data_IF_056286909206
#
_entry.id   IF_056286909206
#
_cell.length_a   1.000
_cell.length_b   1.000
_cell.length_c   1.000
_cell.angle_alpha   90.00
_cell.angle_beta   90.00
_cell.angle_gamma   90.00
#
_symmetry.space_group_name_H-M   'P 1'
#
loop_
_entity.id
_entity.type
_entity.pdbx_description
1 polymer ?
#
# COMPACT_ATOMS: atom_id res chain seq x y z
N UNK A 1 11.10 13.48 4.58
CA UNK A 1 10.36 13.60 5.54
C UNK A 1 9.31 14.59 5.76
N UNK A 2 9.22 15.98 5.31
CA UNK A 2 8.23 16.59 5.19
C UNK A 2 6.84 16.68 5.15
N UNK A 3 7.00 15.69 3.73
CA UNK A 3 5.69 14.88 3.54
C UNK A 3 5.07 13.84 4.25
N UNK A 4 6.14 13.25 4.93
CA UNK A 4 5.40 12.23 6.48
C UNK A 4 5.05 13.15 7.50
N UNK A 5 5.66 14.37 7.64
CA UNK A 5 5.25 15.43 8.81
C UNK A 5 3.30 16.05 8.26
N UNK A 6 3.43 15.75 7.33
CA UNK A 6 2.41 16.13 6.85
C UNK A 6 1.29 15.76 6.68
N UNK A 7 1.81 14.40 6.63
CA UNK A 7 0.52 13.25 6.10
C UNK A 7 0.14 12.88 7.74
N UNK A 8 1.14 13.00 8.71
CA UNK A 8 0.91 12.79 10.17
C UNK A 8 -0.11 13.73 10.40
N UNK A 9 0.47 15.01 10.52
CA UNK A 9 -0.50 16.04 10.72
C UNK A 9 -1.89 15.63 9.83
N UNK A 10 -1.99 15.55 9.39
CA UNK A 10 -3.29 15.10 8.74
C UNK A 10 -4.37 14.19 9.28
N UNK A 11 -3.69 12.84 9.82
CA UNK A 11 -3.73 12.02 10.34
C UNK A 11 -4.21 12.07 11.94
N UNK A 12 -3.71 13.27 12.99
CA UNK A 12 -3.91 13.83 13.86
C UNK A 12 -5.08 14.73 13.92
N UNK A 13 -5.45 15.76 12.83
CA UNK A 13 -6.60 16.59 12.32
C UNK A 13 -7.78 15.52 12.16
N UNK A 14 -7.76 14.40 11.29
CA UNK A 14 -8.54 13.43 11.09
C UNK A 14 -9.15 12.61 12.30
N UNK A 15 -8.18 12.01 13.32
CA UNK A 15 -8.38 11.03 14.60
C UNK A 15 -7.82 11.97 15.57
N UNK A 16 -7.80 12.67 15.85
CA UNK A 16 -8.02 13.86 17.27
C UNK A 16 -7.24 13.19 18.59
N UNK A 17 -6.75 12.10 18.22
CA UNK A 17 -6.08 11.70 18.95
C UNK A 17 -4.64 11.43 18.60
N UNK A 18 -3.53 11.74 19.21
CA UNK A 18 -2.07 11.27 19.18
C UNK A 18 -2.06 9.69 19.22
N UNK A 19 -1.94 9.25 18.33
CA UNK A 19 -1.53 7.56 18.02
C UNK A 19 -0.25 7.37 18.52
N UNK A 20 -0.02 6.50 19.06
CA UNK A 20 1.23 5.71 19.58
C UNK A 20 1.93 4.89 18.60
N UNK A 21 1.18 4.88 17.47
CA UNK A 21 1.52 4.39 15.85
C UNK A 21 2.31 5.03 15.46
N UNK A 22 2.53 6.86 15.71
CA UNK A 22 2.92 7.78 14.90
C UNK A 22 4.26 7.47 15.09
N UNK A 23 5.00 7.06 16.39
CA UNK A 23 6.50 7.08 16.80
C UNK A 23 7.21 5.75 15.77
N UNK A 24 5.89 4.82 15.92
CA UNK A 24 6.53 3.38 14.99
C UNK A 24 7.01 3.81 13.92
N UNK A 25 5.93 4.43 13.03
CA UNK A 25 5.81 4.63 11.71
C UNK A 25 7.00 5.37 11.66
N UNK A 26 7.85 6.33 12.43
CA UNK A 26 8.97 6.85 12.05
C UNK A 26 10.18 5.69 11.77
N UNK A 27 9.96 5.25 12.81
CA UNK A 27 11.31 4.23 13.01
C UNK A 27 11.08 2.95 11.64
N UNK A 28 9.85 2.32 11.50
CA UNK A 28 9.96 1.89 10.56
C UNK A 28 9.95 2.69 8.79
N UNK A 29 9.74 3.75 8.44
CA UNK A 29 9.90 4.70 7.49
C UNK A 29 11.27 4.66 7.10
N UNK A 30 12.20 4.98 8.49
CA UNK A 30 14.06 4.77 8.60
C UNK A 30 14.37 3.47 7.87
N UNK A 31 13.78 2.36 8.30
CA UNK A 31 14.73 1.08 8.35
C UNK A 31 14.27 0.73 7.03
N UNK A 32 12.59 1.24 6.28
CA UNK A 32 12.10 1.27 4.93
C UNK A 32 13.27 1.63 4.10
N UNK A 33 13.27 2.51 4.38
CA UNK A 33 14.23 3.96 3.47
C UNK A 33 15.69 3.09 3.50
N UNK A 34 16.29 2.64 4.45
CA UNK A 34 17.51 1.86 4.78
C UNK A 34 17.38 0.76 3.69
N UNK A 35 16.71 0.05 3.57
CA UNK A 35 16.31 -1.11 3.30
C UNK A 35 16.17 -1.01 1.37
N UNK A 36 15.15 0.22 0.96
CA UNK A 36 15.50 0.39 -0.30
C UNK A 36 16.65 1.25 -0.86
N UNK A 37 17.43 1.63 0.02
CA UNK A 37 18.53 2.00 -0.17
C UNK A 37 19.84 0.77 -0.50
N UNK A 38 19.74 0.11 0.10
CA UNK A 38 20.75 -1.61 -0.22
C UNK A 38 19.80 -2.11 -1.43
N UNK A 39 18.95 -2.76 -1.25
CA UNK A 39 18.23 -2.61 -2.80
C UNK A 39 19.11 -2.35 -4.18
N UNK A 40 18.48 -0.54 -3.97
CA UNK A 40 19.14 0.10 -5.02
C UNK A 40 20.57 -0.18 -5.25
N UNK A 41 20.89 -0.52 -3.88
CA UNK A 41 22.51 -1.12 -4.36
C UNK A 41 22.87 -2.21 -5.15
N UNK A 42 21.95 -3.19 -5.04
CA UNK A 42 22.27 -4.25 -5.07
C UNK A 42 21.43 -4.74 -7.23
N UNK A 43 20.94 -4.32 -7.29
CA UNK A 43 19.99 -3.85 -8.56
C UNK A 43 20.24 -3.26 -9.85
N UNK A 44 21.36 -3.95 -9.95
CA UNK A 44 22.09 -2.83 -11.64
C UNK A 44 20.80 -3.59 -12.57
N UNK A 45 19.58 -2.32 -13.01
CA UNK A 45 19.01 -2.55 -14.04
C UNK A 45 19.98 -1.46 -15.39
N UNK A 46 19.83 -2.42 -16.23
CA UNK A 46 20.28 -1.94 -17.57
C UNK A 46 18.88 -1.10 -18.32
N UNK A 47 19.54 0.68 -18.37
CA UNK A 47 18.10 1.49 -18.24
C UNK A 47 18.13 1.58 -19.92
N UNK A 48 19.40 1.18 -20.95
CA UNK A 48 18.97 1.26 -22.45
C UNK A 48 17.95 0.93 -23.52
N UNK A 49 16.86 -0.11 -22.61
CA UNK A 49 15.97 -0.99 -23.16
C UNK A 49 14.82 -0.30 -22.63
N UNK A 50 14.05 0.19 -23.19
CA UNK A 50 12.83 0.65 -23.21
C UNK A 50 11.92 -0.59 -22.75
N UNK A 51 12.31 -2.20 -23.36
CA UNK A 51 11.54 -2.99 -22.72
C UNK A 51 11.93 -3.32 -21.15
N UNK A 52 13.12 -3.14 -21.09
CA UNK A 52 13.36 -3.27 -19.42
C UNK A 52 12.48 -2.25 -18.52
N UNK A 53 12.54 -1.09 -19.04
CA UNK A 53 11.96 -0.21 -17.89
C UNK A 53 10.70 -0.48 -18.25
N UNK A 54 9.83 -0.99 -18.96
CA UNK A 54 8.56 -1.16 -18.91
C UNK A 54 8.14 -2.17 -17.97
N UNK A 55 9.08 -3.45 -18.33
CA UNK A 55 9.20 -4.78 -17.06
C UNK A 55 9.11 -4.15 -15.76
N UNK A 56 10.85 -3.70 -15.69
CA UNK A 56 10.76 -3.15 -14.25
C UNK A 56 9.18 -2.49 -13.57
N UNK A 57 8.71 -1.44 -13.89
CA UNK A 57 7.99 -0.61 -13.94
C UNK A 57 6.62 -1.60 -13.61
N UNK A 58 5.90 -2.96 -14.43
CA UNK A 58 4.92 -3.82 -14.23
C UNK A 58 5.50 -4.58 -12.86
N UNK A 59 6.61 -4.99 -12.58
CA UNK A 59 7.73 -5.42 -11.71
C UNK A 59 7.18 -4.72 -10.12
N UNK A 60 7.69 -3.81 -10.20
CA UNK A 60 7.71 -2.78 -9.20
C UNK A 60 6.06 -2.80 -8.45
N UNK A 61 5.30 -2.35 -9.66
CA UNK A 61 3.95 -2.13 -9.48
C UNK A 61 3.33 -3.15 -8.48
N UNK A 62 3.46 -4.57 -9.17
CA UNK A 62 3.11 -5.86 -8.37
C UNK A 62 3.72 -6.02 -7.10
N UNK A 63 4.77 -6.38 -7.40
CA UNK A 63 5.72 -6.25 -5.75
C UNK A 63 5.05 -5.10 -4.66
N UNK A 64 4.88 -3.76 -4.90
CA UNK A 64 5.09 -2.53 -3.85
C UNK A 64 3.00 -3.00 -3.51
N UNK A 65 2.31 -2.97 -4.53
CA UNK A 65 0.64 -3.63 -4.06
C UNK A 65 0.74 -5.00 -3.82
N UNK A 66 1.59 -6.10 -3.78
CA UNK A 66 1.53 -7.50 -2.86
C UNK A 66 1.77 -7.22 -0.98
N UNK A 67 3.41 -6.45 -1.42
CA UNK A 67 3.95 -5.54 0.12
C UNK A 67 3.12 -4.85 0.82
N UNK A 68 2.10 -3.69 0.02
CA UNK A 68 1.16 -3.12 0.93
C UNK A 68 -0.25 -4.05 1.11
N UNK A 69 -0.57 -5.04 0.24
CA UNK A 69 -1.81 -6.18 0.70
C UNK A 69 -1.15 -7.11 1.68
N UNK A 70 -0.39 -7.58 1.93
CA UNK A 70 0.21 -8.14 3.12
C UNK A 70 0.20 -7.04 4.67
N UNK A 71 0.63 -6.10 4.46
CA UNK A 71 1.05 -4.90 5.47
C UNK A 71 -0.88 -4.50 6.32
N UNK A 72 -1.54 -4.52 4.93
CA UNK A 72 -2.66 -4.15 5.26
C UNK A 72 -3.58 -5.33 5.68
N UNK A 73 -3.32 -6.23 5.49
CA UNK A 73 -3.76 -8.00 5.83
C UNK A 73 -3.60 -8.00 7.23
N UNK A 74 -2.08 -8.18 7.53
CA UNK A 74 -1.36 -8.18 8.51
C UNK A 74 -1.72 -6.91 10.22
N UNK A 75 -2.22 -6.29 9.66
CA UNK A 75 -2.32 -4.90 9.99
C UNK A 75 -1.55 -4.31 10.93
N UNK A 76 -0.35 -3.82 10.22
CA UNK A 76 1.17 -3.90 10.29
C UNK A 76 1.04 -2.27 10.25
N UNK A 77 2.14 -1.94 11.02
CA UNK A 77 1.99 -0.45 10.67
C UNK A 77 2.41 0.09 9.74
N UNK A 78 1.61 0.96 8.88
CA UNK A 78 1.49 1.77 7.72
C UNK A 78 2.59 2.59 8.04
N UNK A 79 2.84 3.24 6.95
CA UNK A 79 3.61 4.54 6.42
C UNK A 79 2.63 5.74 6.41
N UNK A 80 2.78 6.79 6.87
CA UNK A 80 1.65 7.52 7.06
C UNK A 80 0.72 7.94 6.03
N UNK A 81 1.56 8.02 4.86
CA UNK A 81 0.71 8.01 3.72
C UNK A 81 -0.06 7.07 3.38
N UNK A 82 0.18 5.72 4.07
CA UNK A 82 -0.67 4.40 3.58
C UNK A 82 -1.60 4.66 4.63
N UNK A 83 -1.41 4.97 5.75
CA UNK A 83 -2.38 4.79 7.12
C UNK A 83 -3.11 6.02 6.76
N UNK A 84 -2.88 7.51 6.37
CA UNK A 84 -4.10 7.84 6.13
C UNK A 84 -5.23 7.62 5.20
N UNK A 85 -4.96 6.63 3.79
CA UNK A 85 -5.02 6.28 3.01
C UNK A 85 -5.92 5.31 3.31
N UNK A 86 -5.70 4.27 4.52
CA UNK A 86 -6.39 3.20 5.36
C UNK A 86 -7.33 4.27 5.61
N UNK A 87 -7.30 5.12 7.04
CA UNK A 87 -8.57 5.86 7.61
C UNK A 87 -9.41 6.70 6.57
N UNK A 88 -9.01 7.04 5.85
CA UNK A 88 -10.26 7.73 4.88
C UNK A 88 -10.74 6.57 4.00
N UNK A 89 -10.51 5.38 3.83
CA UNK A 89 -10.94 3.97 3.36
C UNK A 89 -12.15 3.65 4.41
N UNK A 90 -11.60 3.60 5.61
CA UNK A 90 -12.58 3.23 6.56
C UNK A 90 -13.68 4.32 6.85
N UNK A 91 -13.60 5.13 6.71
CA UNK A 91 -14.25 6.81 6.55
C UNK A 91 -15.44 6.88 5.87
N UNK A 92 -14.88 6.46 4.78
CA UNK A 92 -16.10 6.70 3.52
C UNK A 92 -16.46 5.37 2.87
N UNK A 93 -16.25 3.96 3.88
CA UNK A 93 -16.74 2.78 3.42
C UNK A 93 -16.39 2.63 1.80
N UNK A 94 -14.84 3.24 1.39
CA UNK A 94 -14.48 2.76 -0.09
C UNK A 94 -13.64 1.67 0.05
N UNK A 95 -13.22 1.06 -1.48
CA UNK A 95 -12.14 0.53 -1.52
C UNK A 95 -11.33 0.81 -1.34
N UNK A 96 -9.99 0.17 -0.46
CA UNK A 96 -8.68 1.11 -0.19
C UNK A 96 -7.93 0.98 -1.29
N UNK A 97 -8.34 0.37 -2.42
CA UNK A 97 -7.23 0.39 -3.69
C UNK A 97 -8.16 1.81 -4.31
N UNK A 98 -9.06 2.17 -4.49
CA UNK A 98 -9.97 3.00 -5.02
C UNK A 98 -9.47 4.53 -3.96
N UNK A 99 -9.02 4.43 -2.88
CA UNK A 99 -8.70 5.99 -2.47
C UNK A 99 -7.45 6.05 -2.32
N UNK A 100 -6.40 4.98 -2.47
CA UNK A 100 -4.99 5.10 -2.76
C UNK A 100 -4.94 5.69 -4.37
N UNK A 101 -5.81 5.56 -5.36
CA UNK A 101 -5.47 5.86 -6.82
C UNK A 101 -5.88 7.49 -6.69
N UNK A 102 -6.77 7.93 -5.61
CA UNK A 102 -7.24 9.24 -5.56
C UNK A 102 -5.91 9.71 -5.01
N UNK A 103 -5.73 9.59 -3.55
CA UNK A 103 -4.76 10.16 -2.61
C UNK A 103 -3.41 10.14 -3.81
N UNK A 104 -2.66 9.02 -4.55
CA UNK A 104 -1.32 8.88 -5.44
C UNK A 104 -2.02 10.00 -6.70
N UNK A 105 -2.94 10.42 -7.07
CA UNK A 105 -3.03 11.72 -8.05
C UNK A 105 -3.03 12.39 -7.85
N UNK A 106 -3.92 12.96 -6.50
CA UNK A 106 -3.93 14.19 -6.09
C UNK A 106 -2.77 14.69 -5.50
N UNK A 107 -1.64 13.45 -5.41
CA UNK A 107 0.07 14.14 -4.80
C UNK A 107 0.64 14.27 -6.10
N UNK A 108 0.40 13.51 -7.12
CA UNK A 108 1.53 13.53 -8.80
C UNK A 108 0.40 14.85 -9.46
N UNK A 109 -0.36 15.90 -9.01
CA UNK A 109 -0.95 17.16 -9.48
C UNK A 109 -0.63 18.19 -8.45
N UNK A 110 -0.49 17.91 -7.17
CA UNK A 110 0.59 18.75 -6.20
C UNK A 110 1.82 18.77 -7.00
N UNK A 111 2.53 17.48 -7.09
CA UNK A 111 3.95 17.73 -7.49
C UNK A 111 4.10 18.59 -8.34
N UNK A 112 3.12 18.45 -9.67
CA UNK A 112 2.93 18.91 -10.79
C UNK A 112 3.37 20.73 -10.60
N UNK A 113 2.05 20.81 -9.96
CA UNK A 113 2.00 22.20 -9.61
C UNK A 113 3.09 23.19 -9.18
N UNK A 114 3.57 22.41 -8.04
CA UNK A 114 5.26 22.55 -7.12
C UNK A 114 5.89 22.74 -8.29
N UNK A 115 6.24 21.95 -9.36
CA UNK A 115 7.64 21.80 -10.30
C UNK A 115 7.30 22.87 -11.24
N UNK A 116 5.86 23.01 -11.37
CA UNK A 116 5.82 24.21 -12.73
C UNK A 116 6.17 25.23 -11.76
N UNK A 117 6.14 25.95 -10.14
CA UNK A 117 5.66 26.97 -9.92
C UNK A 117 7.62 27.36 -9.23
N UNK A 118 7.86 26.33 -8.88
CA UNK A 118 9.75 26.69 -8.53
C UNK A 118 10.70 26.05 -9.78
N UNK A 119 10.53 25.25 -10.89
CA UNK A 119 11.60 25.14 -11.84
C UNK A 119 10.98 25.37 -13.01
N UNK A 120 9.76 25.76 -13.69
CA UNK A 120 9.24 26.73 -14.36
C UNK A 120 9.34 25.35 -15.10
N UNK A 121 9.55 24.08 -15.19
CA UNK A 121 9.28 22.20 -15.62
C UNK A 121 8.72 21.48 -15.27
N UNK A 122 8.03 20.65 -16.16
CA UNK A 122 7.44 19.60 -15.55
C UNK A 122 8.99 18.19 -15.53
N UNK A 123 10.04 18.84 -14.31
CA UNK A 123 11.11 17.58 -14.67
C UNK A 123 10.42 16.50 -12.92
N UNK A 124 10.54 15.55 -13.15
CA UNK A 124 10.23 14.16 -12.54
C UNK A 124 8.50 14.11 -12.64
N UNK A 125 8.08 14.32 -13.56
CA UNK A 125 6.99 13.61 -13.59
C UNK A 125 6.40 12.89 -15.32
N UNK A 126 6.93 11.41 -15.33
CA UNK A 126 7.25 11.15 -16.63
C UNK A 126 5.52 10.08 -16.92
N UNK A 127 5.09 9.59 -17.72
CA UNK A 127 4.69 8.49 -18.17
C UNK A 127 4.27 7.27 -17.18
N UNK A 128 5.36 6.97 -16.49
CA UNK A 128 5.92 5.76 -15.67
C UNK A 128 5.48 6.09 -14.20
N UNK A 129 5.53 7.57 -13.74
CA UNK A 129 4.42 8.01 -12.94
C UNK A 129 3.11 7.76 -12.65
N UNK A 130 2.54 8.61 -13.89
CA UNK A 130 0.98 8.18 -13.97
C UNK A 130 0.66 7.09 -13.96
N UNK A 131 0.99 6.33 -14.85
CA UNK A 131 0.91 4.77 -14.98
C UNK A 131 1.25 3.80 -13.41
N UNK A 132 1.90 4.31 -12.66
CA UNK A 132 2.30 3.94 -11.36
C UNK A 132 1.30 3.87 -10.82
N UNK A 133 0.84 5.55 -10.50
CA UNK A 133 -0.27 6.15 -9.80
C UNK A 133 -1.33 5.56 -9.53
N UNK A 134 -1.89 5.02 -11.11
CA UNK A 134 -3.12 4.50 -11.49
C UNK A 134 -3.03 3.18 -11.18
N UNK A 135 -1.59 2.02 -11.40
CA UNK A 135 -1.46 0.75 -11.71
C UNK A 135 -1.67 0.77 -10.07
N UNK A 136 -1.00 0.81 -8.81
CA UNK A 136 -1.07 0.42 -7.69
C UNK A 136 -2.44 -0.25 -7.61
N UNK A 137 -2.98 0.81 -6.86
CA UNK A 137 -4.21 0.61 -6.34
C UNK A 137 -5.44 -0.02 -7.05
N UNK A 138 -5.27 -0.13 -8.41
CA UNK A 138 -5.85 -1.18 -9.43
C UNK A 138 -5.29 -2.15 -8.87
N UNK A 139 -3.93 -2.63 -8.86
CA UNK A 139 -3.23 -4.26 -8.61
C UNK A 139 -3.97 -4.39 -7.37
N UNK A 140 -3.85 -3.57 -6.57
CA UNK A 140 -3.80 -3.79 -4.76
C UNK A 140 -5.58 -4.34 -4.88
N UNK A 141 -6.29 -3.59 -5.46
CA UNK A 141 -7.81 -4.12 -5.29
C UNK A 141 -8.09 -5.24 -6.07
N UNK A 142 -7.15 -5.60 -6.96
CA UNK A 142 -7.18 -6.92 -8.00
C UNK A 142 -6.87 -8.19 -7.11
N UNK A 143 -5.11 -7.67 -6.74
CA UNK A 143 -5.06 -8.86 -5.84
C UNK A 143 -6.02 -9.00 -4.32
N UNK A 144 -6.57 -8.26 -3.94
CA UNK A 144 -7.16 -8.16 -2.37
C UNK A 144 -8.92 -8.87 -3.07
N UNK A 145 -8.72 -8.99 -4.45
CA UNK A 145 -10.29 -9.41 -5.02
C UNK A 145 -9.57 -11.20 -4.91
N UNK A 146 -8.68 -11.09 -5.81
CA UNK A 146 -8.09 -12.60 -5.85
C UNK A 146 -8.14 -13.76 -4.95
N UNK A 147 -7.36 -13.06 -4.02
CA UNK A 147 -7.26 -13.48 -2.23
C UNK A 147 -8.73 -14.16 -1.93
N UNK A 148 -9.29 -12.93 -1.59
CA UNK A 148 -11.09 -12.89 -1.40
C UNK A 148 -11.61 -14.61 -1.71
N UNK A 149 -11.41 -14.46 -3.52
CA UNK A 149 -11.59 -15.63 -4.16
C UNK A 149 -11.29 -16.87 -4.08
N UNK A 150 -10.00 -16.72 -3.66
CA UNK A 150 -9.41 -18.22 -3.40
C UNK A 150 -9.87 -18.69 -1.84
N UNK A 151 -9.87 -17.58 -1.09
CA UNK A 151 -10.35 -18.15 0.56
C UNK A 151 -11.62 -18.32 0.80
N UNK A 152 -12.70 -17.77 -0.14
CA UNK A 152 -13.93 -18.35 0.00
C UNK A 152 -14.26 -19.66 -0.53
N UNK A 153 -13.01 -20.18 -1.70
CA UNK A 153 -13.29 -21.49 -2.63
C UNK A 153 -12.50 -22.56 -0.93
N UNK A 154 -11.54 -21.70 -0.21
CA UNK A 154 -11.51 -22.93 1.12
C UNK A 154 -11.81 -22.73 2.30
N UNK A 155 -12.83 -22.01 2.68
CA UNK A 155 -13.69 -21.23 3.83
C UNK A 155 -14.60 -21.98 4.07
N UNK A 156 -15.41 -22.98 2.86
CA UNK A 156 -16.18 -23.72 3.04
C UNK A 156 -16.15 -24.82 3.79
N UNK A 157 -14.66 -25.52 3.03
CA UNK A 157 -14.22 -26.49 3.71
C UNK A 157 -13.52 -26.51 5.12
N UNK A 158 -12.58 -25.78 5.10
CA UNK A 158 -12.06 -25.46 6.37
C UNK A 158 -13.17 -25.44 8.16
N UNK A 159 -14.34 -24.44 7.21
CA UNK A 159 -14.97 -24.24 8.26
C UNK A 159 -16.45 -25.49 8.40
N UNK A 160 -16.22 -26.28 7.51
CA UNK A 160 -16.96 -27.78 7.85
C UNK A 160 -15.81 -28.62 8.89
N UNK A 161 -14.55 -28.91 8.45
CA UNK A 161 -13.45 -29.65 8.84
C UNK A 161 -13.03 -29.24 10.13
N UNK A 162 -13.43 -27.86 11.09
CA UNK A 162 -13.42 -27.26 11.71
C UNK A 162 -14.87 -27.56 12.74
N UNK A 163 -15.80 -27.35 12.09
CA UNK A 163 -17.16 -27.73 12.93
C UNK A 163 -17.37 -29.04 13.17
N UNK A 164 -16.77 -29.77 12.38
CA UNK A 164 -16.54 -31.88 12.57
C UNK A 164 -15.86 -32.07 14.02
N UNK A 165 -14.27 -30.93 14.07
CA UNK A 165 -13.24 -31.23 14.98
C UNK A 165 -13.90 -31.01 16.08
N UNK A 166 -14.84 -29.53 16.19
CA UNK A 166 -15.64 -29.25 17.56
C UNK A 166 -16.56 -29.55 18.21
N UNK A 167 -17.35 -30.52 17.33
CA UNK A 167 -18.33 -31.60 17.59
C UNK A 167 -17.67 -32.80 18.03
N UNK A 168 -16.77 -33.46 17.82
CA UNK A 168 -16.17 -34.63 18.10
C UNK A 168 -15.64 -34.00 19.59
N UNK A 169 -14.86 -33.07 19.71
CA UNK A 169 -14.61 -33.03 20.88
C UNK A 169 -15.07 -32.22 21.91
N UNK A 170 -16.68 -32.28 21.66
CA UNK A 170 -17.89 -32.32 22.65
C UNK A 170 -18.57 -33.37 22.65
N UNK A 171 -18.17 -34.50 22.07
CA UNK A 171 -18.45 -35.69 22.43
C UNK A 171 -17.74 -36.38 23.18
N UNK A 172 -16.55 -36.14 23.66
CA UNK A 172 -15.36 -36.72 24.29
C UNK A 172 -15.69 -35.92 25.40
N UNK A 173 -15.96 -34.76 26.21
CA UNK A 173 -16.24 -34.04 27.12
C UNK A 173 -17.58 -34.56 28.29
N UNK A 174 -18.40 -35.38 27.56
CA UNK A 174 -19.72 -35.58 27.86
C UNK A 174 -20.02 -36.91 28.59
#
# INVERSE_FOLDING_TARGET
MLFHFANILLQMLLKGKPDTKIILQVIVAVVFGWVIDVLQGWVVIDENSWVMRIAALIFSVFFTALGMLCMVSMNLIQNPPDGFVKLVSQRLDKDFGWVKILYDGTCVIIAGIIGLIFVGKLEGIGIATIVSALGVGRTVTWLRRSIKRLAKGYIPVLSRAARVSVKLVSQWEG
#
